data_IF_950290257324
#
_entry.id   IF_950290257324
#
_cell.length_a   1.000
_cell.length_b   1.000
_cell.length_c   1.000
_cell.angle_alpha   90.00
_cell.angle_beta   90.00
_cell.angle_gamma   90.00
#
_symmetry.space_group_name_H-M   'P 1'
#
loop_
_entity.id
_entity.type
_entity.pdbx_description
1 polymer ?
#
# COMPACT_ATOMS: atom_id res chain seq x y z
N UNK A 1 -15.95 12.20 3.26
CA UNK A 1 -15.70 10.69 2.80
C UNK A 1 -15.15 11.08 1.20
N UNK A 2 -13.52 11.43 0.92
CA UNK A 2 -13.43 10.53 -0.52
C UNK A 2 -13.35 9.27 -0.59
N UNK A 3 -14.42 8.70 -1.27
CA UNK A 3 -14.62 7.02 -2.12
C UNK A 3 -13.85 6.87 -2.52
N UNK A 4 -12.66 6.20 -1.85
CA UNK A 4 -11.79 5.41 -3.00
C UNK A 4 -12.52 4.53 -3.52
N UNK A 5 -12.56 3.87 -4.90
CA UNK A 5 -13.13 3.83 -5.94
C UNK A 5 -13.46 2.11 -5.61
N UNK A 6 -14.90 1.50 -5.25
CA UNK A 6 -15.26 0.19 -4.73
C UNK A 6 -14.38 -0.78 -5.37
N UNK A 7 -14.73 -0.57 -6.45
CA UNK A 7 -14.20 -1.68 -7.25
C UNK A 7 -12.77 -1.74 -7.70
N UNK A 8 -12.60 -0.63 -7.46
CA UNK A 8 -10.20 -1.06 -7.39
C UNK A 8 -9.80 -1.27 -5.76
N UNK A 9 -10.73 -0.95 -4.96
CA UNK A 9 -10.18 -1.79 -3.46
C UNK A 9 -10.42 -3.11 -3.43
N UNK A 10 -11.78 -3.50 -4.30
CA UNK A 10 -12.23 -4.91 -4.58
C UNK A 10 -10.64 -5.85 -5.26
N UNK A 11 -10.59 -4.92 -6.24
CA UNK A 11 -9.49 -5.54 -7.24
C UNK A 11 -8.51 -6.01 -6.38
N UNK A 12 -7.98 -4.73 -5.74
CA UNK A 12 -6.49 -4.50 -4.98
C UNK A 12 -6.45 -5.49 -3.77
N UNK A 13 -7.79 -6.17 -3.53
CA UNK A 13 -7.78 -7.34 -2.03
C UNK A 13 -8.08 -8.77 -2.71
N UNK A 14 -7.71 -8.17 -4.02
CA UNK A 14 -7.84 -9.73 -4.83
C UNK A 14 -6.14 -9.70 -4.88
N UNK A 15 -5.46 -8.45 -5.35
CA UNK A 15 -4.02 -8.71 -5.30
C UNK A 15 -3.36 -9.28 -4.18
N UNK A 16 -3.99 -8.68 -3.44
CA UNK A 16 -2.82 -8.96 -1.70
C UNK A 16 -3.24 -10.40 -1.40
N UNK A 17 -4.19 -11.31 -2.65
CA UNK A 17 -4.69 -12.79 -2.16
C UNK A 17 -5.94 -12.71 -0.94
N UNK A 18 -6.30 -14.22 -1.11
CA UNK A 18 -7.44 -14.29 -0.73
C UNK A 18 -7.81 -14.50 1.30
N UNK A 19 -6.47 -14.12 1.43
CA UNK A 19 -6.60 -14.40 2.74
C UNK A 19 -6.19 -12.71 3.46
N UNK A 20 -6.11 -11.63 2.66
CA UNK A 20 -5.87 -10.52 3.40
C UNK A 20 -7.17 -9.41 3.16
N UNK A 21 -8.20 -10.28 3.87
CA UNK A 21 -9.64 -9.26 3.64
C UNK A 21 -10.12 -8.05 4.69
N UNK A 22 -9.09 -7.94 4.86
CA UNK A 22 -9.60 -6.92 6.32
C UNK A 22 -8.65 -5.31 5.70
N UNK A 23 -9.64 -4.47 5.51
CA UNK A 23 -8.71 -3.11 5.01
C UNK A 23 -8.45 -2.08 6.22
N UNK A 24 -7.29 -1.92 6.51
CA UNK A 24 -6.59 -1.13 7.38
C UNK A 24 -6.03 0.42 7.01
N UNK A 25 -5.87 0.79 5.66
CA UNK A 25 -5.74 2.20 5.52
C UNK A 25 -6.05 2.18 3.98
N UNK A 26 -6.66 3.59 3.50
CA UNK A 26 -6.56 3.75 2.09
C UNK A 26 -6.30 5.59 1.99
N UNK A 27 -5.95 5.90 0.90
CA UNK A 27 -5.11 7.13 0.61
C UNK A 27 -5.31 7.16 -1.05
N UNK A 28 -5.94 8.58 -1.24
CA UNK A 28 -6.16 8.81 -2.57
C UNK A 28 -5.37 9.73 -2.95
N UNK A 29 -4.66 9.25 -4.04
CA UNK A 29 -3.99 10.64 -4.78
C UNK A 29 -4.30 11.65 -5.84
N UNK A 30 -5.99 11.99 -5.59
CA UNK A 30 -6.29 13.10 -6.60
C UNK A 30 -7.05 11.94 -8.09
N UNK A 31 -6.99 11.98 -9.17
CA UNK A 31 -6.93 10.90 -9.99
C UNK A 31 -5.80 9.88 -10.45
N UNK A 32 -5.07 10.15 -9.89
CA UNK A 32 -3.55 9.74 -10.28
C UNK A 32 -3.07 8.19 -9.72
N UNK A 33 -4.04 7.59 -8.77
CA UNK A 33 -3.60 6.70 -8.04
C UNK A 33 -4.46 6.82 -6.45
N UNK A 34 -4.22 5.39 -6.11
CA UNK A 34 -4.99 5.08 -4.85
C UNK A 34 -3.75 4.09 -4.36
N UNK A 35 -3.16 4.54 -2.60
CA UNK A 35 -2.99 2.65 -2.06
C UNK A 35 -3.55 2.90 -1.07
N UNK A 36 -3.46 1.15 -0.94
CA UNK A 36 -4.45 0.92 0.17
C UNK A 36 -3.79 -0.15 0.65
N UNK A 37 -3.94 -0.46 2.00
CA UNK A 37 -3.37 -1.72 2.37
C UNK A 37 -3.94 -2.78 3.36
N UNK A 38 -3.98 -3.86 3.45
CA UNK A 38 -4.50 -4.81 4.15
C UNK A 38 -3.98 -5.66 4.83
N UNK A 39 -4.77 -6.28 6.16
CA UNK A 39 -4.29 -6.92 6.94
C UNK A 39 -5.50 -8.76 6.65
N UNK A 40 -4.74 -9.41 7.23
CA UNK A 40 -5.27 -11.11 7.33
C UNK A 40 -5.82 -11.15 8.78
N UNK A 41 -5.41 -10.52 9.66
CA UNK A 41 -6.37 -10.44 10.99
C UNK A 41 -5.32 -11.14 12.30
N UNK A 42 -4.75 -12.18 11.15
CA UNK A 42 -3.88 -12.81 11.83
C UNK A 42 -2.90 -12.41 12.72
N UNK A 43 -1.91 -12.64 13.98
CA UNK A 43 -0.81 -12.13 14.30
C UNK A 43 0.08 -12.95 14.02
N UNK A 44 1.52 -12.99 13.36
CA UNK A 44 2.77 -13.83 13.29
C UNK A 44 3.77 -13.70 13.92
N UNK A 45 3.31 -13.06 15.07
CA UNK A 45 4.30 -12.61 16.03
C UNK A 45 3.59 -12.56 17.49
N UNK A 46 4.58 -12.12 18.68
CA UNK A 46 4.16 -12.30 20.05
C UNK A 46 2.95 -10.50 20.16
N UNK A 47 3.41 -9.83 19.06
CA UNK A 47 2.52 -8.37 19.67
C UNK A 47 1.55 -8.21 18.23
N UNK A 48 0.49 -7.07 18.56
CA UNK A 48 -0.55 -7.01 17.63
C UNK A 48 -0.15 -6.17 16.77
N UNK A 49 1.17 -5.90 16.83
CA UNK A 49 1.61 -5.01 15.81
C UNK A 49 2.39 -5.67 14.66
N UNK A 50 2.72 -7.03 14.87
CA UNK A 50 3.50 -8.51 14.33
C UNK A 50 1.96 -8.99 13.40
N UNK A 51 1.70 -8.41 13.13
CA UNK A 51 0.21 -8.30 11.75
C UNK A 51 0.65 -8.25 10.22
N UNK A 52 0.63 -8.96 9.74
CA UNK A 52 1.19 -9.39 8.53
C UNK A 52 0.09 -8.21 7.23
N UNK A 53 0.76 -6.85 6.69
CA UNK A 53 0.48 -6.34 5.80
C UNK A 53 0.40 -6.66 4.65
N UNK A 54 -0.26 -6.26 3.42
CA UNK A 54 -0.12 -6.11 1.77
C UNK A 54 -0.49 -4.76 1.90
N UNK A 55 0.37 -4.07 1.19
CA UNK A 55 -0.04 -2.72 0.43
C UNK A 55 0.10 -2.94 -1.05
N UNK A 56 -0.89 -2.30 -2.08
CA UNK A 56 -1.17 -2.06 -3.13
C UNK A 56 -0.91 -0.66 -3.09
N UNK A 57 -0.04 -0.15 -4.39
CA UNK A 57 -0.57 1.13 -5.24
C UNK A 57 -1.26 0.86 -6.42
N UNK A 58 -2.42 1.52 -6.36
CA UNK A 58 -3.30 1.46 -7.61
C UNK A 58 -2.78 3.01 -8.39
N UNK A 59 -2.49 2.76 -9.89
CA UNK A 59 -2.42 3.85 -11.41
C UNK A 59 -4.13 4.04 -11.64
N UNK A 60 -4.74 5.18 -11.09
CA UNK A 60 -6.18 5.42 -11.37
C UNK A 60 -5.52 6.32 -13.07
N UNK A 61 -4.44 6.42 -13.56
CA UNK A 61 -4.43 7.01 -14.89
C UNK A 61 -5.03 6.81 -16.31
N UNK A 62 -4.69 5.48 -16.15
CA UNK A 62 -4.97 4.12 -17.28
C UNK A 62 -4.04 4.31 -18.07
N UNK A 63 -2.96 4.71 -17.75
CA UNK A 63 -1.71 4.99 -18.82
C UNK A 63 -0.24 4.21 -17.69
N UNK A 64 0.84 3.79 -18.30
CA UNK A 64 2.57 3.47 -17.58
C UNK A 64 2.73 4.82 -17.19
N UNK A 65 3.32 4.40 -15.61
CA UNK A 65 3.99 5.72 -14.76
C UNK A 65 5.07 5.20 -14.18
N UNK A 66 6.20 6.02 -14.39
CA UNK A 66 6.75 5.70 -13.31
C UNK A 66 6.46 5.61 -11.82
N UNK A 67 6.09 4.21 -10.83
CA UNK A 67 5.86 4.29 -9.49
C UNK A 67 6.32 3.71 -8.65
N UNK A 68 6.92 4.22 -7.50
CA UNK A 68 7.07 3.45 -6.47
C UNK A 68 6.47 3.07 -5.30
N UNK A 69 5.92 1.91 -5.17
CA UNK A 69 5.50 1.68 -3.68
C UNK A 69 6.80 1.20 -2.29
N UNK A 70 6.80 1.87 -1.01
CA UNK A 70 7.84 1.20 -0.28
C UNK A 70 6.85 0.38 1.02
N UNK A 71 7.12 -0.22 1.82
CA UNK A 71 6.09 -0.74 2.83
C UNK A 71 7.00 -0.91 3.84
N UNK A 72 7.40 -0.02 5.01
CA UNK A 72 7.88 -0.10 6.11
C UNK A 72 7.04 -0.50 7.45
N UNK A 73 8.07 -1.79 7.95
CA UNK A 73 6.95 -1.37 9.15
C UNK A 73 8.07 -0.45 10.80
N UNK A 74 7.52 -0.88 11.87
CA UNK A 74 7.61 -0.45 12.99
C UNK A 74 9.12 -0.50 13.56
N UNK A 75 9.96 -1.41 12.92
CA UNK A 75 10.86 -2.10 13.85
C UNK A 75 12.20 -1.65 12.36
N UNK A 76 13.01 -0.88 13.82
CA UNK A 76 14.78 -0.59 12.66
C UNK A 76 15.21 -1.83 12.05
N UNK A 77 15.06 -3.16 12.09
CA UNK A 77 15.60 -4.17 12.09
C UNK A 77 15.42 -5.20 11.43
N UNK A 78 13.90 -4.57 10.64
CA UNK A 78 13.27 -5.05 9.36
C UNK A 78 13.86 -4.35 8.16
N UNK A 79 14.27 -5.11 7.05
CA UNK A 79 14.74 -4.24 5.87
C UNK A 79 13.35 -4.01 5.20
N UNK A 80 12.94 -2.63 4.98
CA UNK A 80 11.84 -2.25 4.23
C UNK A 80 11.93 -2.70 2.84
N UNK A 81 10.64 -3.28 2.63
CA UNK A 81 10.30 -3.81 1.00
C UNK A 81 9.66 -2.62 -0.09
N UNK A 82 10.59 -2.80 -1.13
CA UNK A 82 10.02 -1.86 -2.32
C UNK A 82 9.89 -2.20 -3.61
N UNK A 83 9.20 -1.88 -4.44
CA UNK A 83 8.53 -2.50 -5.71
C UNK A 83 8.64 -1.02 -6.51
N UNK A 84 9.74 -0.79 -7.29
CA UNK A 84 9.33 0.70 -8.15
C UNK A 84 9.87 0.33 -9.60
N UNK A 85 9.11 1.05 -10.75
CA UNK A 85 9.57 0.63 -11.82
C UNK A 85 7.96 1.30 -12.35
N UNK A 86 8.05 1.08 -13.64
CA UNK A 86 6.80 2.05 -14.66
C UNK A 86 5.86 0.96 -14.53
N UNK A 87 4.57 1.22 -14.20
CA UNK A 87 3.81 0.32 -13.95
C UNK A 87 2.12 0.80 -14.47
N UNK A 88 1.43 0.45 -15.90
CA UNK A 88 0.14 0.65 -15.80
C UNK A 88 -1.22 0.49 -15.47
N UNK A 89 -0.90 -0.52 -14.09
CA UNK A 89 -2.29 -0.97 -13.18
C UNK A 89 -1.78 -0.72 -11.85
N UNK A 90 -1.12 -0.93 -11.14
CA UNK A 90 -0.53 -0.96 -9.94
C UNK A 90 1.19 -1.50 -9.72
N UNK A 91 1.68 -0.77 -8.74
CA UNK A 91 3.06 -1.31 -7.90
C UNK A 91 2.78 -2.11 -7.07
N UNK A 92 3.01 -2.93 -6.51
CA UNK A 92 3.19 -4.07 -5.66
C UNK A 92 2.12 -5.51 -6.13
N UNK A 93 2.23 -6.24 -5.05
CA UNK A 93 1.68 -6.16 -4.14
C UNK A 93 3.25 -6.74 -2.95
N UNK A 94 3.22 -5.46 -1.89
CA UNK A 94 4.19 -5.90 -0.91
C UNK A 94 3.93 -6.16 0.28
N UNK A 95 4.72 -7.65 0.75
CA UNK A 95 3.95 -8.39 1.83
C UNK A 95 5.20 -7.71 3.33
N UNK A 96 4.72 -7.52 4.06
CA UNK A 96 5.16 -7.43 5.01
C UNK A 96 4.72 -7.91 6.36
N UNK A 97 5.37 -9.40 7.17
CA UNK A 97 4.92 -10.09 7.95
C UNK A 97 4.74 -9.42 9.58
N UNK A 98 5.20 -8.14 9.67
CA UNK A 98 5.18 -6.87 10.82
C UNK A 98 4.92 -6.00 10.21
N UNK A 99 4.14 -6.01 9.45
CA UNK A 99 3.77 -4.42 8.80
C UNK A 99 2.80 -3.34 9.73
N UNK A 100 1.83 -3.94 10.78
CA UNK A 100 1.24 -2.97 11.43
C UNK A 100 1.89 -1.64 12.29
N UNK A 101 1.48 -0.76 12.28
CA UNK A 101 1.77 0.08 12.93
C UNK A 101 2.93 0.82 11.95
N UNK A 102 3.38 0.36 10.87
CA UNK A 102 4.46 0.79 10.04
C UNK A 102 3.59 1.92 9.10
N UNK A 103 4.61 2.12 8.20
CA UNK A 103 3.82 3.28 6.97
C UNK A 103 4.72 2.71 5.59
N UNK A 104 3.51 3.40 4.82
CA UNK A 104 3.96 3.11 3.32
C UNK A 104 4.12 4.30 2.70
N UNK A 105 5.02 4.00 1.77
CA UNK A 105 5.27 5.72 0.85
C UNK A 105 4.63 5.03 -0.23
N UNK A 106 4.07 6.03 -1.22
CA UNK A 106 3.98 5.81 -2.44
C UNK A 106 4.40 7.05 -2.85
N UNK A 107 4.98 6.76 -4.21
CA UNK A 107 5.33 7.87 -5.25
C UNK A 107 5.24 7.53 -6.77
N UNK A 108 4.70 8.72 -7.51
CA UNK A 108 4.18 8.41 -8.95
C UNK A 108 4.86 9.87 -9.90
N UNK A 109 5.15 9.51 -10.91
CA UNK A 109 5.89 10.29 -11.28
C UNK A 109 5.49 10.26 -13.03
N UNK A 110 4.94 11.32 -13.29
CA UNK A 110 4.10 11.75 -15.03
C UNK A 110 4.90 11.89 -15.52
N UNK A 111 5.54 11.69 -16.97
CA UNK A 111 6.41 12.46 -17.39
C UNK A 111 8.44 13.23 -16.43
N UNK A 112 8.27 14.39 -16.66
CA UNK A 112 8.99 15.03 -15.36
C UNK A 112 8.40 15.67 -14.50
N UNK A 113 7.13 15.53 -14.29
CA UNK A 113 6.49 15.59 -12.80
C UNK A 113 6.41 14.66 -12.12
N UNK A 114 6.74 14.69 -10.43
CA UNK A 114 6.22 14.20 -9.22
C UNK A 114 4.87 15.04 -8.97
N UNK A 115 3.72 13.57 -8.90
CA UNK A 115 2.09 13.92 -8.75
C UNK A 115 1.94 13.58 -7.71
N UNK A 116 2.55 11.76 -7.13
CA UNK A 116 2.89 11.36 -5.98
C UNK A 116 3.77 11.39 -5.32
N UNK A 117 3.82 12.03 -4.02
CA UNK A 117 5.24 12.11 -3.25
C UNK A 117 4.48 12.13 -1.61
N UNK A 118 3.99 10.68 -0.74
CA UNK A 118 3.10 10.90 -0.13
C UNK A 118 4.01 9.39 0.94
N UNK A 119 3.44 9.68 2.46
CA UNK A 119 3.78 9.05 3.23
C UNK A 119 2.36 8.44 3.99
N UNK A 120 1.78 7.12 4.12
CA UNK A 120 0.70 6.43 5.19
C UNK A 120 1.21 5.91 5.93
N UNK A 121 0.47 6.23 6.72
CA UNK A 121 1.00 5.33 8.12
C UNK A 121 -0.42 3.97 8.37
N UNK A 122 -0.09 2.69 8.64
CA UNK A 122 -0.50 1.94 8.73
C UNK A 122 -1.36 1.31 10.06
N UNK A 123 -2.77 1.46 9.76
CA UNK A 123 -3.52 1.43 11.39
C UNK A 123 -3.47 2.71 11.59
N UNK A 124 -4.31 2.54 13.48
CA UNK A 124 -3.86 3.35 14.31
C UNK A 124 -2.83 2.24 15.57
N UNK A 125 -2.16 3.16 16.02
CA UNK A 125 -1.19 2.58 16.97
C UNK A 125 -0.81 3.53 17.31
N UNK A 126 -1.59 4.16 18.71
CA UNK A 126 -1.26 4.80 19.85
C UNK A 126 -0.33 4.10 21.07
#
# INVERSE_FOLDING_TARGET
MIAADAGVAAAAANVCGAGYTISVSAARYGTYGTTYTWTNGKTTGSNYEDRPICAVFFNDTGTAHSMRLKLSDNYTATPDVEDSGTFSEYAGPLYQNKGYCGQTYSYMKVGSTVVVDNYMRIGACD
#
